data_IF_402295121499
#
_entry.id   IF_402295121499
#
_cell.length_a   1.000
_cell.length_b   1.000
_cell.length_c   1.000
_cell.angle_alpha   90.00
_cell.angle_beta   90.00
_cell.angle_gamma   90.00
#
_symmetry.space_group_name_H-M   'P 1'
#
loop_
_entity.id
_entity.type
_entity.pdbx_description
1 polymer ?
#
# COMPACT_ATOMS: atom_id res chain seq x y z
N UNK A 1 -35.58 -0.40 -2.44
CA UNK A 1 -33.94 0.48 -3.23
C UNK A 1 -34.05 -0.17 -4.41
N UNK A 2 -34.30 1.20 -5.50
CA UNK A 2 -33.77 1.03 -6.88
C UNK A 2 -32.26 0.04 -7.34
N UNK A 3 -32.60 -0.55 -8.03
CA UNK A 3 -30.83 -0.95 -8.53
C UNK A 3 -30.18 0.59 -9.03
N UNK A 4 -30.35 0.91 -10.08
CA UNK A 4 -29.74 2.40 -10.22
C UNK A 4 -28.81 2.86 -8.86
N UNK A 5 -29.77 3.18 -7.52
CA UNK A 5 -29.34 3.05 -6.42
C UNK A 5 -28.05 2.59 -5.56
N UNK A 6 -28.70 1.69 -6.08
CA UNK A 6 -27.61 0.48 -5.39
C UNK A 6 -26.10 0.43 -6.30
N UNK A 7 -26.29 0.82 -7.17
CA UNK A 7 -24.96 0.51 -8.24
C UNK A 7 -24.23 2.20 -7.63
N UNK A 8 -25.08 3.22 -7.52
CA UNK A 8 -24.61 4.33 -7.25
C UNK A 8 -23.50 4.36 -5.79
N UNK A 9 -24.44 3.53 -4.91
CA UNK A 9 -23.65 3.75 -3.65
C UNK A 9 -22.56 2.59 -3.59
N UNK A 10 -22.81 1.36 -4.35
CA UNK A 10 -21.16 0.91 -4.72
C UNK A 10 -20.45 1.17 -5.08
N UNK A 11 -20.35 2.15 -6.29
CA UNK A 11 -19.45 3.17 -7.20
C UNK A 11 -18.90 4.24 -5.82
N UNK A 12 -19.61 4.87 -5.03
CA UNK A 12 -18.92 5.09 -4.42
C UNK A 12 -18.48 4.99 -3.16
N UNK A 13 -18.54 3.71 -2.93
CA UNK A 13 -17.88 2.87 -1.66
C UNK A 13 -16.97 2.00 -2.47
N UNK A 14 -16.74 1.80 -3.85
CA UNK A 14 -15.43 1.40 -4.40
C UNK A 14 -14.61 2.54 -4.98
N UNK A 15 -15.12 3.98 -4.88
CA UNK A 15 -14.09 4.83 -5.71
C UNK A 15 -12.44 5.01 -4.90
N UNK A 16 -12.91 5.10 -3.53
CA UNK A 16 -11.74 4.98 -2.82
C UNK A 16 -10.54 3.69 -3.12
N UNK A 17 -11.26 2.53 -2.97
CA UNK A 17 -10.58 1.71 -3.37
C UNK A 17 -9.85 1.48 -4.72
N UNK A 18 -10.59 2.06 -5.60
CA UNK A 18 -9.86 2.17 -7.00
C UNK A 18 -8.66 3.45 -6.71
N UNK A 19 -8.59 4.52 -6.46
CA UNK A 19 -7.77 5.23 -6.48
C UNK A 19 -6.62 4.65 -5.73
N UNK A 20 -6.69 3.75 -4.46
CA UNK A 20 -5.72 3.54 -3.90
C UNK A 20 -5.00 2.26 -4.26
N UNK A 21 -5.78 1.43 -5.21
CA UNK A 21 -5.03 0.66 -6.14
C UNK A 21 -4.36 1.35 -7.21
N UNK A 22 -4.32 2.33 -7.83
CA UNK A 22 -3.87 3.18 -8.77
C UNK A 22 -2.93 3.74 -8.19
N UNK A 23 -2.73 4.39 -6.82
CA UNK A 23 -1.46 4.85 -6.09
C UNK A 23 -0.16 3.95 -5.84
N UNK A 24 -0.82 2.67 -5.06
CA UNK A 24 -0.14 1.57 -4.95
C UNK A 24 0.78 1.39 -6.29
N UNK A 25 0.12 1.03 -6.87
CA UNK A 25 0.87 0.62 -8.71
C UNK A 25 1.36 2.07 -9.10
N UNK A 26 1.56 3.32 -9.15
CA UNK A 26 2.05 4.17 -9.34
C UNK A 26 3.39 4.38 -8.72
N UNK A 27 3.29 4.29 -7.15
CA UNK A 27 4.22 3.73 -6.34
C UNK A 27 5.44 2.85 -6.55
N UNK A 28 4.50 2.09 -7.00
CA UNK A 28 5.60 0.27 -6.63
C UNK A 28 6.45 0.71 -8.14
N UNK A 29 6.13 1.08 -9.40
CA UNK A 29 6.34 1.13 -10.49
C UNK A 29 7.78 2.66 -10.22
N UNK A 30 7.33 3.59 -9.38
CA UNK A 30 8.50 4.75 -9.57
C UNK A 30 10.03 3.76 -8.53
N UNK A 31 9.47 3.28 -7.53
CA UNK A 31 10.67 2.21 -6.62
C UNK A 31 10.91 1.44 -7.58
N UNK A 32 10.62 0.75 -8.55
CA UNK A 32 11.16 -0.23 -9.57
C UNK A 32 12.10 0.68 -10.41
N UNK A 33 11.41 1.64 -11.37
CA UNK A 33 12.35 2.30 -12.15
C UNK A 33 13.48 3.10 -11.44
N UNK A 34 13.37 3.55 -10.58
CA UNK A 34 14.42 4.02 -9.91
C UNK A 34 16.07 3.12 -9.64
N UNK A 35 15.40 2.01 -8.76
CA UNK A 35 16.01 0.83 -8.54
C UNK A 35 16.55 0.39 -9.82
N UNK A 36 16.03 0.06 -10.55
CA UNK A 36 16.64 -0.65 -12.25
C UNK A 36 17.31 0.64 -12.57
N UNK A 37 17.40 1.55 -12.81
CA UNK A 37 18.23 3.30 -13.19
C UNK A 37 19.22 2.85 -12.35
N UNK A 38 19.72 2.32 -11.28
CA UNK A 38 21.16 2.11 -9.96
C UNK A 38 20.68 3.02 -9.43
N UNK A 39 20.13 3.25 -9.06
CA UNK A 39 19.79 4.21 -7.80
C UNK A 39 19.70 3.99 -6.37
N UNK A 40 20.64 4.43 -5.62
CA UNK A 40 20.90 3.75 -4.21
C UNK A 40 20.83 4.72 -3.03
N UNK A 41 20.95 4.95 -1.85
CA UNK A 41 20.69 5.47 -1.06
C UNK A 41 20.38 6.71 -1.30
N UNK A 42 20.16 7.85 -1.04
CA UNK A 42 19.53 9.13 -0.82
C UNK A 42 19.05 9.50 -2.01
N UNK A 43 19.56 8.85 -3.31
CA UNK A 43 18.43 9.30 -4.31
C UNK A 43 17.47 8.32 -4.59
N UNK A 44 17.63 7.21 -3.35
CA UNK A 44 16.02 6.75 -3.61
C UNK A 44 14.75 7.21 -2.69
N UNK A 45 15.48 8.37 -1.92
CA UNK A 45 14.34 9.28 -1.07
C UNK A 45 13.34 9.66 -1.65
N UNK A 46 13.15 10.22 -2.85
CA UNK A 46 11.63 10.39 -3.42
C UNK A 46 11.17 9.75 -3.46
N UNK A 47 11.60 8.25 -3.89
CA UNK A 47 10.32 7.34 -4.27
C UNK A 47 10.27 6.24 -2.90
N UNK A 48 11.22 6.30 -2.22
CA UNK A 48 10.94 5.52 -1.07
C UNK A 48 9.85 6.37 -0.23
N UNK A 49 10.14 7.77 0.14
CA UNK A 49 9.12 8.74 1.16
C UNK A 49 7.72 8.39 0.50
N UNK A 50 7.16 8.59 -1.11
CA UNK A 50 6.12 8.26 -1.43
C UNK A 50 6.13 7.07 -0.78
N UNK A 51 5.87 5.75 -0.53
CA UNK A 51 5.76 4.69 -0.41
C UNK A 51 5.54 4.89 0.60
N UNK A 52 6.59 5.21 1.75
CA UNK A 52 6.48 5.31 2.97
C UNK A 52 4.93 6.32 4.01
N UNK A 53 4.65 7.05 3.25
CA UNK A 53 3.79 8.12 3.55
C UNK A 53 2.33 7.49 3.24
N UNK A 54 2.11 6.47 1.90
CA UNK A 54 0.73 5.75 1.44
C UNK A 54 0.66 5.13 2.72
N UNK A 55 1.54 4.04 3.33
CA UNK A 55 1.50 3.42 3.71
C UNK A 55 1.24 3.74 5.36
N UNK A 56 2.17 4.86 6.13
CA UNK A 56 1.47 5.99 7.48
C UNK A 56 -0.46 6.60 7.01
N UNK A 57 -0.41 6.67 5.80
CA UNK A 57 -1.87 7.00 5.86
C UNK A 57 -2.92 5.80 5.79
N UNK A 58 -2.33 5.21 5.40
CA UNK A 58 -3.36 3.73 5.27
C UNK A 58 -3.39 3.04 6.96
N UNK A 59 -1.97 3.08 7.91
CA UNK A 59 -2.43 2.55 9.13
C UNK A 59 -2.92 4.02 9.78
N UNK A 60 -3.02 5.04 9.74
CA UNK A 60 -3.64 6.11 9.98
C UNK A 60 -5.61 5.89 10.38
N UNK A 61 -5.21 5.54 8.90
CA UNK A 61 -7.14 5.18 8.40
C UNK A 61 -7.23 4.13 9.43
N UNK A 62 -6.17 3.41 9.57
CA UNK A 62 -7.22 2.13 10.42
C UNK A 62 -7.06 2.41 11.77
N UNK A 63 -6.46 2.86 12.01
CA UNK A 63 -6.72 3.48 13.77
C UNK A 63 -7.72 4.42 14.17
N UNK A 64 -8.06 5.34 12.78
CA UNK A 64 -9.17 5.83 13.12
C UNK A 64 -10.62 5.38 13.87
N UNK A 65 -11.22 6.27 14.54
CA UNK A 65 -12.53 5.65 14.96
C UNK A 65 -13.75 5.93 13.76
N UNK A 66 -14.27 4.52 13.44
CA UNK A 66 -15.45 4.53 12.50
C UNK A 66 -14.46 3.72 11.68
N UNK A 67 -13.36 3.29 11.21
CA UNK A 67 -12.92 2.38 10.25
C UNK A 67 -13.80 1.34 10.53
N UNK A 68 -14.28 0.93 9.27
CA UNK A 68 -14.83 -0.59 9.12
C UNK A 68 -14.36 -1.92 8.69
N UNK A 69 -12.86 -2.17 8.32
CA UNK A 69 -12.22 -3.22 8.11
C UNK A 69 -12.28 -4.31 9.67
N UNK A 70 -12.14 -4.98 9.64
CA UNK A 70 -12.03 -5.71 10.32
C UNK A 70 -10.98 -6.11 11.50
N UNK A 71 -11.03 -6.11 12.76
CA UNK A 71 -9.53 -5.47 13.72
C UNK A 71 -8.36 -5.81 13.16
N UNK A 72 -8.83 -7.72 12.83
CA UNK A 72 -7.09 -8.40 12.44
C UNK A 72 -6.81 -7.70 11.14
N UNK A 73 -7.90 -6.97 9.89
CA UNK A 73 -7.08 -6.86 9.05
C UNK A 73 -6.21 -5.11 9.46
N UNK A 74 -7.43 -4.72 9.78
CA UNK A 74 -6.55 -3.02 10.58
C UNK A 74 -5.15 -3.14 11.16
N UNK A 75 -4.95 -4.26 12.32
CA UNK A 75 -3.86 -4.92 13.18
C UNK A 75 -2.62 -5.18 12.15
N UNK A 76 -3.00 -5.94 10.77
CA UNK A 76 -1.80 -6.34 10.26
C UNK A 76 -1.56 -5.07 8.98
N UNK A 77 -2.48 -4.47 8.49
CA UNK A 77 -2.12 -2.89 7.91
C UNK A 77 -0.74 -2.34 8.89
N UNK A 78 -1.36 -1.77 10.11
CA UNK A 78 -0.61 -0.91 11.04
C UNK A 78 0.77 -1.63 11.07
N UNK A 79 0.68 -2.94 11.46
CA UNK A 79 2.09 -4.09 11.70
C UNK A 79 3.14 -3.82 10.41
N UNK A 80 2.06 -3.72 9.09
CA UNK A 80 3.40 -3.62 7.91
C UNK A 80 3.33 -2.41 7.64
N UNK A 81 2.83 -1.49 7.86
CA UNK A 81 3.50 -0.12 7.39
C UNK A 81 4.65 0.25 8.53
N UNK A 82 4.63 -0.04 10.01
CA UNK A 82 5.33 0.01 11.00
C UNK A 82 6.77 -0.68 10.17
N UNK A 83 6.76 -1.79 9.61
CA UNK A 83 7.66 -2.55 9.03
C UNK A 83 8.23 -1.71 7.49
N UNK A 84 7.67 -1.38 6.86
CA UNK A 84 8.05 -0.50 5.68
C UNK A 84 8.55 0.73 6.33
N UNK A 85 8.38 1.36 7.48
CA UNK A 85 9.21 2.56 7.53
C UNK A 85 10.31 1.83 8.15
N UNK A 86 10.76 0.80 8.93
CA UNK A 86 12.11 0.39 9.63
C UNK A 86 12.71 -0.56 8.01
N UNK A 87 12.23 -1.07 7.21
CA UNK A 87 12.86 -1.61 5.75
C UNK A 87 13.44 -0.54 4.74
N UNK A 88 12.60 0.41 4.75
CA UNK A 88 13.16 1.76 3.88
C UNK A 88 14.09 2.20 4.16
N UNK A 89 14.26 2.79 5.68
CA UNK A 89 15.82 2.56 6.44
C UNK A 89 16.35 1.82 6.00
N UNK A 90 16.32 0.82 5.96
CA UNK A 90 17.65 -0.43 5.93
C UNK A 90 17.92 -0.10 4.22
N UNK A 91 17.07 0.00 3.62
CA UNK A 91 16.79 -0.01 1.96
C UNK A 91 17.70 1.15 1.62
N UNK A 92 17.38 2.58 2.54
CA UNK A 92 18.71 3.62 2.35
C UNK A 92 20.19 3.54 2.59
N UNK A 93 19.94 2.87 3.72
CA UNK A 93 21.54 2.37 4.32
C UNK A 93 22.50 1.36 3.81
N UNK A 94 21.69 0.97 2.08
CA UNK A 94 22.14 -0.23 1.91
C UNK A 94 22.08 -1.58 2.43
N UNK A 95 21.94 -2.18 3.45
CA UNK A 95 21.81 -2.86 4.04
C UNK A 95 20.67 -4.04 3.47
N UNK A 96 19.36 -3.14 2.56
CA UNK A 96 19.02 -4.19 2.06
C UNK A 96 18.47 -3.87 0.69
N UNK A 97 18.04 -4.92 0.24
CA UNK A 97 17.31 -4.40 -1.37
C UNK A 97 16.29 -3.76 -1.31
N UNK A 98 15.48 -3.29 -2.56
CA UNK A 98 14.41 -2.62 -2.45
C UNK A 98 12.91 -3.76 -2.55
N UNK A 99 12.96 -5.11 -2.87
CA UNK A 99 12.54 -6.23 -2.88
C UNK A 99 10.89 -6.38 -2.40
N UNK A 100 11.17 -6.97 -0.72
CA UNK A 100 10.80 -6.63 0.00
C UNK A 100 9.61 -5.77 0.05
N UNK A 101 10.14 -4.52 -0.29
CA UNK A 101 8.90 -3.21 -0.27
C UNK A 101 7.73 -3.72 -1.70
N UNK A 102 8.54 -4.18 -2.58
CA UNK A 102 7.83 -4.33 -3.89
C UNK A 102 6.74 -5.36 -3.78
N UNK A 103 7.17 -6.52 -3.08
CA UNK A 103 6.93 -7.46 -2.72
C UNK A 103 5.05 -7.30 -1.95
N UNK A 104 5.38 -6.87 -0.90
CA UNK A 104 4.23 -6.15 0.27
C UNK A 104 3.18 -5.60 -0.73
N UNK A 105 3.98 -4.30 -1.34
CA UNK A 105 3.14 -3.58 -1.80
C UNK A 105 1.94 -4.67 -3.30
N UNK A 106 2.61 -5.24 -3.62
CA UNK A 106 1.64 -6.10 -4.48
C UNK A 106 0.89 -7.05 -4.15
N UNK A 107 0.92 -7.70 -2.45
CA UNK A 107 0.41 -8.32 -2.04
C UNK A 107 -0.74 -7.38 -1.60
N UNK A 108 -1.17 -6.38 -0.91
CA UNK A 108 -1.48 -5.21 -1.21
C UNK A 108 -2.83 -4.95 -2.32
N UNK A 109 -2.04 -5.28 -3.45
CA UNK A 109 -2.60 -5.00 -4.50
C UNK A 109 -3.75 -5.78 -5.09
N UNK A 110 -3.52 -7.11 -4.99
CA UNK A 110 -3.73 -8.47 -5.12
C UNK A 110 -5.44 -8.21 -3.96
N UNK A 111 -4.87 -7.93 -2.80
CA UNK A 111 -6.21 -7.92 -2.03
C UNK A 111 -7.08 -6.37 -2.23
N UNK A 112 -6.38 -5.70 -2.84
CA UNK A 112 -7.68 -4.37 -3.45
C UNK A 112 -8.31 -4.94 -4.67
N UNK A 113 -7.60 -5.84 -5.68
CA UNK A 113 -8.41 -6.16 -6.88
C UNK A 113 -9.18 -7.04 -6.82
N UNK A 114 -9.38 -7.33 -5.64
CA UNK A 114 -10.60 -8.19 -5.31
C UNK A 114 -10.43 -10.23 -5.19
N UNK A 115 -9.10 -10.04 -5.45
CA UNK A 115 -8.02 -11.89 -5.00
C UNK A 115 -8.19 -11.95 -3.87
N UNK A 116 -9.14 -12.69 -3.81
CA UNK A 116 -9.47 -13.03 -1.98
C UNK A 116 -7.97 -14.07 -1.85
N UNK A 117 -7.09 -13.70 -0.91
CA UNK A 117 -5.72 -14.79 -0.41
C UNK A 117 -6.72 -15.81 -0.48
N UNK A 118 -6.13 -17.55 -0.97
CA UNK A 118 -6.62 -18.26 -1.06
C UNK A 118 -6.17 -18.97 0.16
N UNK A 119 -7.09 -19.12 0.67
CA UNK A 119 -7.15 -19.97 2.29
C UNK A 119 -6.57 -20.78 1.99
N UNK A 120 -5.33 -20.81 2.57
CA UNK A 120 -4.46 -22.05 2.67
C UNK A 120 -4.29 -23.02 3.63
#
# INVERSE_FOLDING_TARGET
MSLAAYQRVRSIAEAPRATEYRLIGEISREMRTAWDAGMRGPSLMPALHRNREMWGTFAAACGAPGNQLPEPLRAAIISIALWVDRHTSAVVAGHEPIDALLEVNGDMLAGLGGEAPEAA
#
